data_IF_327693174868
#
_entry.id   IF_327693174868
#
_cell.length_a   1.000
_cell.length_b   1.000
_cell.length_c   1.000
_cell.angle_alpha   90.00
_cell.angle_beta   90.00
_cell.angle_gamma   90.00
#
_symmetry.space_group_name_H-M   'P 1'
#
loop_
_entity.id
_entity.type
_entity.pdbx_description
1 polymer ?
#
# COMPACT_ATOMS: atom_id res chain seq x y z
N UNK A 1 10.21 13.75 -30.67
CA UNK A 1 11.45 13.06 -30.05
C UNK A 1 10.90 11.68 -30.12
N UNK A 2 11.96 10.63 -30.94
CA UNK A 2 12.13 9.92 -31.76
C UNK A 2 11.50 8.55 -30.49
N UNK A 3 11.03 7.47 -30.98
CA UNK A 3 10.19 6.53 -30.56
C UNK A 3 11.63 5.64 -29.68
N UNK A 4 12.52 5.24 -30.61
CA UNK A 4 14.17 5.06 -29.84
C UNK A 4 14.62 5.53 -28.55
N UNK A 5 14.49 7.10 -29.15
CA UNK A 5 15.22 8.05 -27.68
C UNK A 5 14.13 7.53 -26.38
N UNK A 6 12.90 7.76 -26.63
CA UNK A 6 11.98 7.65 -25.41
C UNK A 6 11.68 6.21 -24.69
N UNK A 7 12.70 4.96 -25.82
CA UNK A 7 12.39 3.80 -25.23
C UNK A 7 13.39 3.89 -24.37
N UNK A 8 14.84 4.02 -25.00
CA UNK A 8 16.21 3.92 -24.01
C UNK A 8 15.87 5.23 -22.89
N UNK A 9 15.23 6.05 -23.04
CA UNK A 9 15.32 7.13 -21.77
C UNK A 9 14.63 5.89 -20.49
N UNK A 10 13.45 5.45 -20.91
CA UNK A 10 12.84 4.49 -20.05
C UNK A 10 13.29 3.78 -19.44
N UNK A 11 14.35 3.00 -20.71
CA UNK A 11 15.48 1.30 -20.09
C UNK A 11 16.03 2.15 -18.60
N UNK A 12 16.56 3.71 -19.19
CA UNK A 12 17.49 3.98 -18.48
C UNK A 12 17.23 4.49 -16.91
N UNK A 13 15.69 4.98 -17.11
CA UNK A 13 14.81 5.02 -15.80
C UNK A 13 14.77 4.37 -15.09
N UNK A 14 14.21 3.26 -15.51
CA UNK A 14 14.49 1.49 -14.96
C UNK A 14 15.31 1.27 -14.27
N UNK A 15 16.48 1.32 -14.83
CA UNK A 15 17.68 0.68 -14.75
C UNK A 15 18.57 1.53 -13.39
N UNK A 16 18.53 2.76 -13.18
CA UNK A 16 18.38 3.56 -12.05
C UNK A 16 17.63 3.61 -11.20
N UNK A 17 16.39 3.64 -10.83
CA UNK A 17 15.71 3.61 -10.30
C UNK A 17 15.58 1.91 -9.54
N UNK A 18 15.75 0.71 -10.32
CA UNK A 18 15.71 -0.56 -9.56
C UNK A 18 17.52 -0.44 -9.00
N UNK A 19 18.23 0.08 -9.55
CA UNK A 19 19.65 -0.24 -8.84
C UNK A 19 19.85 0.69 -7.63
N UNK A 20 19.18 1.94 -7.35
CA UNK A 20 18.68 3.07 -6.15
C UNK A 20 17.88 2.15 -5.46
N UNK A 21 16.59 1.29 -5.20
CA UNK A 21 15.71 0.50 -4.48
C UNK A 21 16.96 -0.41 -4.13
N UNK A 22 17.56 -1.10 -4.90
CA UNK A 22 18.56 -2.30 -4.37
C UNK A 22 19.65 -1.64 -3.13
N UNK A 23 20.21 -0.08 -3.56
CA UNK A 23 20.96 0.25 -2.85
C UNK A 23 20.42 0.83 -1.18
N UNK A 24 18.91 0.90 -1.67
CA UNK A 24 18.37 1.72 -0.45
C UNK A 24 17.46 0.38 0.37
N UNK A 25 17.60 -0.60 0.07
CA UNK A 25 17.25 -1.99 0.55
C UNK A 25 18.13 -2.55 1.32
N UNK A 26 19.23 -2.81 0.72
CA UNK A 26 20.71 -2.99 1.32
C UNK A 26 20.92 -1.86 3.01
N UNK A 27 20.77 -0.67 2.12
CA UNK A 27 21.15 0.31 3.23
C UNK A 27 20.30 0.01 4.39
N UNK A 28 18.62 -0.20 4.46
CA UNK A 28 18.24 -0.61 5.55
C UNK A 28 18.65 -1.62 6.25
N UNK A 29 18.67 -2.25 5.57
CA UNK A 29 19.37 -4.15 6.11
C UNK A 29 20.27 -3.77 7.26
N UNK A 30 21.02 -2.71 6.57
CA UNK A 30 22.43 -2.45 7.41
C UNK A 30 21.98 -1.59 8.86
N UNK A 31 20.83 -0.52 8.34
CA UNK A 31 20.35 0.13 9.35
C UNK A 31 19.82 -0.83 10.34
N UNK A 32 19.07 -1.81 10.19
CA UNK A 32 18.25 -2.64 11.40
C UNK A 32 19.68 -3.23 11.79
N UNK A 33 20.26 -3.98 11.22
CA UNK A 33 21.62 -4.86 11.75
C UNK A 33 22.26 -3.34 12.59
N UNK A 34 22.35 -2.54 12.61
CA UNK A 34 22.83 -1.50 13.28
C UNK A 34 21.93 -1.22 14.45
N UNK A 35 21.28 -0.56 14.60
CA UNK A 35 19.95 -0.68 15.38
C UNK A 35 19.75 -1.75 16.28
N UNK A 36 19.90 -2.70 16.09
CA UNK A 36 19.99 -4.42 16.62
C UNK A 36 21.15 -3.87 17.97
N UNK A 37 22.01 -3.23 17.63
CA UNK A 37 23.49 -3.50 18.65
C UNK A 37 23.07 -1.87 19.82
N UNK A 38 22.11 -1.31 19.92
CA UNK A 38 21.68 -0.48 20.61
C UNK A 38 20.85 -0.73 21.80
N UNK A 39 21.69 -0.24 22.62
CA UNK A 39 21.19 -0.43 24.33
C UNK A 39 20.11 0.14 24.18
N UNK A 40 18.68 -0.17 24.36
CA UNK A 40 17.33 -0.13 24.39
C UNK A 40 16.76 -0.12 25.92
N UNK A 41 17.62 -0.17 27.09
CA UNK A 41 17.07 -0.48 28.35
C UNK A 41 16.58 0.39 28.95
N UNK A 42 16.75 1.79 29.14
CA UNK A 42 16.67 2.84 29.39
C UNK A 42 15.16 3.68 29.21
N UNK A 43 14.53 2.73 27.68
CA UNK A 43 13.05 3.05 27.25
C UNK A 43 12.24 2.14 27.35
N UNK A 44 11.04 2.70 27.78
CA UNK A 44 9.22 2.18 28.05
C UNK A 44 9.77 1.23 26.99
N UNK A 45 9.21 -0.62 27.56
CA UNK A 45 9.12 -1.22 27.41
C UNK A 45 8.02 -1.28 26.28
N UNK A 46 7.99 -2.12 25.22
CA UNK A 46 6.61 -2.80 24.78
C UNK A 46 5.50 -2.87 25.45
N UNK A 47 4.36 -2.40 25.23
CA UNK A 47 3.00 -3.18 26.41
C UNK A 47 2.78 -4.37 26.53
N UNK A 48 3.06 -4.96 25.32
CA UNK A 48 3.12 -6.54 25.52
C UNK A 48 3.46 -7.43 26.82
N UNK A 49 4.82 -6.87 26.76
CA UNK A 49 5.83 -7.26 27.87
C UNK A 49 5.55 -7.45 29.35
N UNK A 50 4.68 -6.10 29.42
CA UNK A 50 4.02 -5.95 30.45
C UNK A 50 3.08 -7.11 31.07
N UNK A 51 2.25 -7.16 30.25
CA UNK A 51 0.51 -7.84 30.20
C UNK A 51 0.54 -9.22 29.31
N UNK A 52 2.25 -9.98 29.46
CA UNK A 52 2.66 -10.96 28.95
C UNK A 52 1.76 -11.46 27.58
N UNK A 53 1.93 -10.47 27.08
CA UNK A 53 0.70 -10.89 25.38
C UNK A 53 1.58 -10.77 24.13
N UNK A 54 2.77 -10.94 24.21
CA UNK A 54 3.77 -11.12 23.15
C UNK A 54 3.12 -11.83 22.43
N UNK A 55 3.78 -11.38 21.11
CA UNK A 55 3.54 -13.05 20.09
C UNK A 55 4.82 -14.01 20.28
N UNK A 56 4.36 -15.38 19.65
CA UNK A 56 4.74 -16.75 19.81
C UNK A 56 6.83 -16.61 20.45
N UNK A 57 7.44 -15.65 19.52
CA UNK A 57 8.71 -15.30 19.12
C UNK A 57 9.59 -15.04 20.46
N UNK A 58 10.37 -15.95 21.14
CA UNK A 58 10.78 -15.32 21.73
C UNK A 58 11.47 -14.24 22.49
N UNK A 59 11.98 -13.71 23.25
CA UNK A 59 12.86 -12.18 23.64
C UNK A 59 13.94 -12.41 23.64
N UNK A 60 15.04 -11.98 22.52
CA UNK A 60 16.76 -12.11 22.84
C UNK A 60 16.88 -11.48 23.78
N UNK A 61 18.57 -11.37 24.20
CA UNK A 61 19.14 -10.09 25.39
C UNK A 61 18.86 -8.85 24.44
N UNK A 62 18.95 -7.69 25.44
CA UNK A 62 19.26 -6.56 25.00
C UNK A 62 20.42 -6.02 24.38
N UNK A 63 20.47 -5.19 23.27
CA UNK A 63 21.89 -5.11 22.79
C UNK A 63 21.96 -6.11 21.40
N UNK A 64 20.93 -7.26 21.45
CA UNK A 64 20.77 -7.81 19.87
C UNK A 64 19.28 -7.20 19.65
N UNK A 65 19.24 -8.20 18.70
CA UNK A 65 17.66 -8.11 17.85
C UNK A 65 16.71 -8.70 18.49
N UNK A 66 16.29 -8.19 19.12
CA UNK A 66 14.78 -8.89 20.17
C UNK A 66 13.76 -10.05 19.34
N UNK A 67 13.44 -10.04 18.73
CA UNK A 67 12.46 -10.79 17.35
C UNK A 67 13.10 -11.15 16.16
N UNK A 68 13.81 -12.05 15.86
CA UNK A 68 14.78 -11.77 14.98
C UNK A 68 14.13 -12.13 13.72
N UNK A 69 12.98 -13.75 13.45
CA UNK A 69 12.29 -13.84 12.78
C UNK A 69 11.53 -12.84 12.11
N UNK A 70 10.42 -12.25 12.96
CA UNK A 70 9.37 -10.87 13.07
C UNK A 70 10.31 -9.64 12.57
N UNK A 71 11.33 -9.14 13.00
CA UNK A 71 12.43 -8.41 12.25
C UNK A 71 12.44 -8.44 11.09
N UNK A 72 13.51 -9.67 10.35
CA UNK A 72 13.39 -9.73 9.35
C UNK A 72 12.65 -10.10 8.05
N UNK A 73 11.29 -10.54 8.75
CA UNK A 73 10.32 -10.62 7.78
C UNK A 73 9.26 -9.22 7.44
N UNK A 74 9.45 -8.73 8.03
CA UNK A 74 8.97 -7.34 8.01
C UNK A 74 9.39 -6.59 6.59
N UNK A 75 10.89 -7.19 6.34
CA UNK A 75 11.18 -6.33 5.27
C UNK A 75 11.00 -6.69 3.98
N UNK A 76 9.98 -8.19 3.54
CA UNK A 76 9.21 -8.47 2.63
C UNK A 76 8.10 -6.89 2.36
N UNK A 77 7.56 -6.28 3.63
CA UNK A 77 6.58 -4.92 2.99
C UNK A 77 7.62 -4.16 2.14
N UNK A 78 8.99 -3.56 2.72
CA UNK A 78 9.34 -2.93 1.83
C UNK A 78 10.53 -3.36 0.61
N UNK A 79 10.80 -4.70 0.77
CA UNK A 79 11.00 -5.23 -0.86
C UNK A 79 9.64 -4.76 -1.53
N UNK A 80 8.84 -5.30 -1.52
CA UNK A 80 7.54 -5.17 -2.42
C UNK A 80 7.42 -3.72 -2.38
N UNK A 81 7.27 -2.77 -1.64
CA UNK A 81 6.83 -1.32 -1.73
C UNK A 81 8.22 -0.99 -2.60
N UNK A 82 9.27 -1.50 -2.69
CA UNK A 82 10.31 -0.79 -3.99
C UNK A 82 9.94 -1.59 -4.87
N UNK A 83 9.54 -3.27 -5.13
CA UNK A 83 9.36 -3.28 -6.68
C UNK A 83 8.22 -2.89 -7.16
N UNK A 84 7.24 -1.88 -6.12
CA UNK A 84 6.08 -1.40 -6.96
C UNK A 84 6.58 0.12 -7.22
N UNK A 85 7.50 0.92 -6.81
CA UNK A 85 8.37 1.97 -7.10
C UNK A 85 8.57 1.91 -8.47
N UNK A 86 9.63 0.67 -8.49
CA UNK A 86 10.03 0.20 -10.17
C UNK A 86 8.77 0.09 -11.47
N UNK A 87 7.61 -0.41 -10.75
CA UNK A 87 6.80 -0.83 -11.27
C UNK A 87 5.81 0.49 -12.31
N UNK A 88 5.72 1.41 -11.16
CA UNK A 88 5.16 2.87 -11.38
C UNK A 88 6.24 3.51 -12.52
N UNK A 89 7.08 3.55 -11.86
CA UNK A 89 8.69 4.20 -12.35
C UNK A 89 8.64 4.22 -14.07
N UNK A 90 8.54 2.67 -14.52
CA UNK A 90 8.22 2.26 -15.46
C UNK A 90 7.26 3.21 -16.45
N UNK A 91 5.85 3.72 -16.26
CA UNK A 91 4.89 3.95 -16.64
C UNK A 91 4.53 5.83 -16.47
N UNK A 92 5.17 6.57 -15.51
CA UNK A 92 5.14 7.48 -15.01
C UNK A 92 4.57 9.01 -15.95
N UNK A 93 3.77 9.90 -15.66
CA UNK A 93 3.69 10.47 -13.53
C UNK A 93 2.32 10.68 -13.23
N UNK A 94 1.27 11.45 -14.18
CA UNK A 94 0.07 12.01 -13.55
C UNK A 94 -1.02 11.49 -12.63
N UNK A 95 -1.53 10.11 -13.21
CA UNK A 95 -2.24 9.43 -12.88
C UNK A 95 -1.94 8.14 -11.41
N UNK A 96 -0.58 8.76 -11.27
CA UNK A 96 0.13 6.95 -10.17
C UNK A 96 -0.23 8.15 -8.94
N UNK A 97 -0.23 9.47 -8.30
CA UNK A 97 0.00 9.65 -7.26
C UNK A 97 -0.02 9.46 -6.22
N UNK A 98 -1.56 8.68 -6.02
CA UNK A 98 -1.64 7.75 -5.05
C UNK A 98 -1.19 6.41 -4.42
N UNK A 99 -0.97 6.23 -6.11
CA UNK A 99 -0.24 4.65 -6.30
C UNK A 99 1.37 4.89 -5.50
N UNK A 100 1.93 5.94 -5.79
CA UNK A 100 3.37 6.33 -5.14
C UNK A 100 3.23 6.66 -3.61
N UNK A 101 2.17 7.22 -3.03
CA UNK A 101 1.74 7.43 -1.86
C UNK A 101 1.61 5.68 -1.10
N UNK A 102 0.98 4.96 -1.74
CA UNK A 102 0.77 3.63 -1.74
C UNK A 102 2.20 2.77 -1.34
N UNK A 103 3.00 2.62 -2.00
CA UNK A 103 4.23 2.07 -2.49
C UNK A 103 5.06 2.66 -1.01
N UNK A 104 5.18 3.89 -1.10
CA UNK A 104 5.84 4.79 0.42
C UNK A 104 4.99 4.31 1.27
N UNK A 105 3.91 4.15 1.45
CA UNK A 105 3.35 3.55 3.00
C UNK A 105 3.17 2.09 3.40
N UNK A 106 4.01 1.32 2.32
CA UNK A 106 3.99 -0.26 2.33
C UNK A 106 5.36 -0.36 2.81
N UNK A 107 6.15 0.62 2.73
CA UNK A 107 7.74 0.89 2.75
C UNK A 107 7.77 1.16 4.13
N UNK A 108 6.99 2.34 4.52
CA UNK A 108 7.30 2.61 5.70
C UNK A 108 6.59 1.62 6.84
N UNK A 109 5.96 1.08 6.50
CA UNK A 109 5.25 -0.18 7.16
C UNK A 109 6.35 -1.50 7.31
N UNK A 110 6.74 -1.87 6.50
CA UNK A 110 8.15 -3.14 6.76
C UNK A 110 9.15 -2.37 7.91
N UNK A 111 9.71 -1.16 7.44
CA UNK A 111 10.18 -0.33 8.04
C UNK A 111 10.12 -0.32 9.65
N UNK A 112 9.09 0.60 9.92
CA UNK A 112 8.22 0.88 11.18
C UNK A 112 8.13 -0.93 11.94
N UNK A 113 7.71 -1.67 11.17
CA UNK A 113 7.46 -2.92 12.14
C UNK A 113 8.63 -3.28 12.11
N UNK A 114 9.68 -4.04 11.35
CA UNK A 114 10.91 -4.73 11.79
C UNK A 114 11.76 -3.37 12.72
N UNK A 115 11.47 -2.31 13.14
CA UNK A 115 12.32 -1.59 14.46
C UNK A 115 11.57 -1.89 15.78
N UNK A 116 10.12 -2.17 15.73
CA UNK A 116 8.79 -2.27 16.63
C UNK A 116 9.77 -3.96 17.13
N UNK A 117 10.17 -4.52 16.02
CA UNK A 117 10.31 -6.03 16.53
C UNK A 117 11.87 -6.57 16.77
N UNK A 118 12.28 -5.71 16.60
CA UNK A 118 13.97 -5.15 16.79
C UNK A 118 13.82 -4.92 18.03
N UNK A 119 13.14 -3.67 18.67
CA UNK A 119 13.44 -3.44 19.99
C UNK A 119 12.79 -3.56 21.30
N UNK A 120 11.58 -3.67 20.95
CA UNK A 120 10.50 -4.22 21.81
C UNK A 120 10.23 -3.15 22.41
N UNK A 121 10.20 -1.96 22.35
CA UNK A 121 10.02 -0.59 23.04
C UNK A 121 8.50 -0.01 22.82
N UNK A 122 8.07 0.65 23.31
CA UNK A 122 7.04 1.41 22.82
C UNK A 122 6.80 2.32 22.07
N UNK A 123 7.99 3.49 21.95
CA UNK A 123 7.90 3.92 20.90
C UNK A 123 8.01 3.26 19.76
N UNK A 124 8.64 2.15 19.83
CA UNK A 124 8.87 1.54 18.31
C UNK A 124 7.22 0.60 18.22
N UNK A 125 6.58 0.13 19.01
CA UNK A 125 4.78 -0.10 19.40
C UNK A 125 4.26 1.05 18.25
N UNK A 126 4.05 2.54 18.64
CA UNK A 126 3.43 3.33 18.11
C UNK A 126 4.09 3.63 16.70
N UNK A 127 5.50 3.52 16.23
CA UNK A 127 5.70 3.73 15.04
C UNK A 127 5.04 2.53 13.90
N UNK A 128 5.13 1.35 14.50
CA UNK A 128 4.93 0.28 13.71
C UNK A 128 3.19 0.26 13.82
N UNK A 129 2.36 0.53 14.37
CA UNK A 129 1.08 1.35 14.16
C UNK A 129 1.02 2.67 13.22
N UNK A 130 1.31 3.25 13.54
CA UNK A 130 1.78 4.20 12.21
C UNK A 130 1.82 3.40 11.55
N UNK A 131 2.80 2.71 10.67
CA UNK A 131 3.15 2.11 9.78
C UNK A 131 1.92 1.51 9.42
N UNK A 132 0.92 0.49 10.47
CA UNK A 132 0.53 -0.42 9.65
C UNK A 132 -1.01 0.66 9.23
N UNK A 133 -1.24 1.59 9.63
CA UNK A 133 -2.22 2.47 9.39
C UNK A 133 -2.19 3.66 8.36
N UNK A 134 -0.51 4.03 7.80
CA UNK A 134 -0.30 4.22 6.32
C UNK A 134 -0.70 3.18 5.56
N UNK A 135 -0.77 2.64 5.73
CA UNK A 135 -1.13 1.26 4.56
C UNK A 135 -2.56 0.88 4.26
N UNK A 136 -2.98 0.39 5.04
CA UNK A 136 -4.40 0.34 5.36
C UNK A 136 -5.60 1.62 5.39
N UNK A 137 -5.17 2.58 6.09
CA UNK A 137 -5.82 3.51 5.86
C UNK A 137 -5.85 4.31 4.60
N UNK A 138 -4.90 3.98 3.45
CA UNK A 138 -4.71 4.43 1.93
C UNK A 138 -5.94 3.76 1.09
N UNK A 139 -6.08 2.29 1.73
CA UNK A 139 -7.09 1.58 0.42
C UNK A 139 -8.96 2.79 0.61
N UNK A 140 -9.66 2.28 1.90
CA UNK A 140 -10.45 3.73 2.58
C UNK A 140 -10.74 4.64 1.53
N UNK A 141 -9.42 5.71 1.66
CA UNK A 141 -9.10 6.43 1.30
C UNK A 141 -9.32 6.51 -0.70
N UNK A 142 -8.29 6.32 -1.12
CA UNK A 142 -7.93 4.98 -3.06
C UNK A 142 -10.31 5.14 -2.84
N UNK A 143 -10.70 4.08 -2.20
CA UNK A 143 -11.77 3.93 -2.92
C UNK A 143 -13.17 4.88 -2.36
N UNK A 144 -12.51 5.95 -1.71
CA UNK A 144 -13.69 7.56 -1.73
C UNK A 144 -12.47 8.57 -3.10
N UNK A 145 -11.82 8.32 -3.38
CA UNK A 145 -11.01 9.08 -4.19
C UNK A 145 -11.50 8.84 -5.29
N UNK A 146 -11.62 7.57 -5.45
CA UNK A 146 -11.91 6.72 -7.00
C UNK A 146 -13.39 7.01 -7.28
N UNK A 147 -14.51 6.72 -6.13
CA UNK A 147 -15.99 7.47 -6.39
C UNK A 147 -16.35 8.88 -6.69
N UNK A 148 -15.11 9.77 -5.88
CA UNK A 148 -15.26 11.12 -6.47
C UNK A 148 -14.94 11.45 -8.22
N UNK A 149 -14.18 10.62 -7.98
CA UNK A 149 -13.61 11.13 -9.98
C UNK A 149 -15.05 10.67 -10.79
N UNK A 150 -15.50 9.58 -10.25
CA UNK A 150 -16.70 9.52 -11.35
C UNK A 150 -17.95 10.52 -11.19
N UNK A 151 -18.15 10.72 -10.21
CA UNK A 151 -19.78 11.23 -9.70
C UNK A 151 -19.27 13.20 -9.29
N UNK A 152 -17.96 13.80 -9.64
CA UNK A 152 -18.10 15.17 -9.49
C UNK A 152 -18.23 15.78 -10.70
N UNK A 153 -19.02 16.49 -10.82
CA UNK A 153 -19.38 17.04 -12.31
C UNK A 153 -18.85 18.85 -12.00
N UNK A 154 -17.68 18.86 -11.57
CA UNK A 154 -16.59 20.28 -11.27
C UNK A 154 -15.90 20.21 -12.52
N UNK A 155 -15.63 21.28 -12.83
CA UNK A 155 -14.18 22.03 -13.65
C UNK A 155 -12.78 20.92 -13.14
N UNK A 156 -12.30 20.64 -14.33
CA UNK A 156 -11.42 19.09 -14.21
C UNK A 156 -10.23 20.16 -12.88
N UNK A 157 -9.90 21.20 -12.79
CA UNK A 157 -9.23 22.16 -11.73
C UNK A 157 -9.65 21.90 -10.37
N UNK A 158 -11.26 22.36 -10.63
CA UNK A 158 -11.19 22.37 -8.97
C UNK A 158 -11.65 21.07 -8.65
N UNK A 159 -12.15 20.02 -9.83
CA UNK A 159 -12.13 18.78 -9.38
C UNK A 159 -11.04 17.63 -8.04
N UNK A 160 -9.93 18.00 -9.14
CA UNK A 160 -8.65 17.72 -8.42
C UNK A 160 -8.23 18.53 -7.21
N UNK A 161 -8.58 19.65 -6.48
CA UNK A 161 -7.97 19.94 -5.84
C UNK A 161 -9.08 19.50 -4.41
N UNK A 162 -10.10 19.52 -4.60
CA UNK A 162 -11.62 19.02 -3.61
C UNK A 162 -11.25 17.06 -3.52
N UNK A 163 -11.32 16.47 -4.50
CA UNK A 163 -10.44 14.77 -4.75
C UNK A 163 -9.42 15.13 -3.48
N UNK A 164 -8.35 15.75 -3.67
CA UNK A 164 -7.03 15.93 -3.25
C UNK A 164 -7.36 16.26 -1.60
N UNK A 165 -8.20 17.05 -1.31
CA UNK A 165 -8.31 17.50 0.17
C UNK A 165 -9.22 16.41 0.92
N UNK A 166 -10.60 16.24 0.54
CA UNK A 166 -10.71 14.52 0.65
C UNK A 166 -9.67 13.49 1.25
N UNK A 167 -9.16 13.42 0.33
CA UNK A 167 -8.41 12.01 0.11
C UNK A 167 -7.82 12.18 1.61
N UNK A 168 -7.03 13.73 1.52
CA UNK A 168 -5.95 13.60 2.67
C UNK A 168 -6.60 13.68 4.03
N UNK A 169 -7.98 14.37 4.37
CA UNK A 169 -8.81 14.70 5.17
C UNK A 169 -8.65 13.24 5.82
N UNK A 170 -9.45 11.89 4.66
CA UNK A 170 -10.09 11.06 5.53
C UNK A 170 -8.59 10.35 5.92
N UNK A 171 -7.67 10.02 4.74
CA UNK A 171 -6.26 9.60 4.96
C UNK A 171 -5.52 9.82 6.33
N UNK A 172 -5.51 11.13 6.96
CA UNK A 172 -5.12 11.67 8.26
C UNK A 172 -5.50 11.04 9.35
N UNK A 173 -7.15 11.46 9.32
CA UNK A 173 -8.10 11.09 9.90
C UNK A 173 -7.91 9.64 10.36
N UNK A 174 -7.76 8.88 9.44
CA UNK A 174 -7.31 6.87 10.07
C UNK A 174 -6.22 6.80 10.49
N UNK A 175 -5.10 7.98 9.78
CA UNK A 175 -4.04 7.33 10.93
C UNK A 175 -3.86 7.94 12.15
N UNK A 176 -4.68 9.55 12.65
CA UNK A 176 -4.65 9.52 14.03
C UNK A 176 -5.35 9.14 14.13
N UNK A 177 -6.62 8.91 14.28
CA UNK A 177 -7.64 7.88 14.72
C UNK A 177 -7.30 6.51 15.09
N UNK A 178 -6.75 6.19 14.19
CA UNK A 178 -6.23 4.44 14.82
C UNK A 178 -4.98 4.23 15.58
N UNK A 179 -4.33 5.46 15.28
CA UNK A 179 -2.81 5.66 15.95
C UNK A 179 -3.37 5.72 17.52
N UNK A 180 -4.26 7.06 18.08
CA UNK A 180 -4.73 7.66 19.05
C UNK A 180 -5.63 6.03 19.77
N UNK A 181 -6.43 5.86 19.08
CA UNK A 181 -7.04 4.47 19.81
C UNK A 181 -5.64 3.67 20.38
N UNK A 182 -4.88 2.85 19.68
CA UNK A 182 -3.99 2.06 19.78
C UNK A 182 -3.09 2.38 21.27
N UNK A 183 -2.89 3.85 21.28
CA UNK A 183 -1.88 4.06 22.44
C UNK A 183 -2.80 4.04 23.71
N UNK A 184 -4.06 4.69 23.65
CA UNK A 184 -4.84 5.15 24.98
C UNK A 184 -5.52 3.25 24.99
N UNK A 185 -6.09 2.65 24.17
CA UNK A 185 -7.13 1.25 24.06
C UNK A 185 -6.73 0.61 23.32
N UNK A 186 -4.92 0.16 24.01
CA UNK A 186 -4.28 -1.18 22.74
C UNK A 186 -5.39 -2.43 22.17
N UNK A 187 -6.07 -2.83 23.62
CA UNK A 187 -7.16 -4.10 23.00
C UNK A 187 -8.04 -4.15 22.09
N UNK A 188 -8.69 -2.19 21.55
CA UNK A 188 -8.90 -1.84 20.53
C UNK A 188 -8.75 -2.02 19.13
N UNK A 189 -6.91 -2.43 19.24
CA UNK A 189 -6.03 -2.13 18.14
C UNK A 189 -6.17 -3.08 17.15
N UNK A 190 -6.88 -4.07 17.44
CA UNK A 190 -7.21 -4.88 16.24
C UNK A 190 -9.00 -4.51 15.70
N UNK A 191 -9.51 -4.50 16.42
CA UNK A 191 -10.99 -3.81 16.13
C UNK A 191 -10.74 -2.84 14.87
N UNK A 192 -10.35 -1.80 15.66
CA UNK A 192 -9.82 -0.29 14.73
C UNK A 192 -8.99 -0.63 13.31
N UNK A 193 -8.02 -1.89 13.15
CA UNK A 193 -7.51 -2.05 12.49
C UNK A 193 -8.67 -3.04 11.71
N UNK A 194 -9.43 -3.58 11.71
CA UNK A 194 -10.10 -4.75 11.34
C UNK A 194 -11.69 -3.74 10.32
N UNK A 195 -11.83 -2.80 11.49
CA UNK A 195 -13.05 -1.99 11.25
C UNK A 195 -12.59 -1.19 9.62
N UNK A 196 -11.05 -0.35 9.82
CA UNK A 196 -10.06 0.41 8.13
C UNK A 196 -10.26 -0.87 6.81
N UNK A 197 -9.91 -2.14 7.20
CA UNK A 197 -10.23 -3.22 6.42
C UNK A 197 -11.71 -3.60 5.72
N UNK A 198 -12.91 -3.57 6.79
CA UNK A 198 -14.05 -3.71 6.62
C UNK A 198 -14.14 -2.31 5.98
N UNK A 199 -13.97 -1.40 6.35
CA UNK A 199 -14.84 0.18 5.58
C UNK A 199 -14.15 -0.06 3.92
N UNK A 200 -13.01 -0.13 3.31
CA UNK A 200 -12.40 -0.89 2.15
C UNK A 200 -12.71 -1.86 1.30
N UNK A 201 -13.63 -3.03 2.11
CA UNK A 201 -14.13 -4.03 1.86
C UNK A 201 -15.53 -3.89 1.25
N UNK A 202 -15.96 -2.68 1.80
CA UNK A 202 -17.18 -2.05 1.32
C UNK A 202 -17.77 -1.03 0.66
N UNK A 203 -16.94 -0.07 0.70
CA UNK A 203 -16.35 1.24 0.17
C UNK A 203 -16.06 0.96 -1.50
N UNK A 204 -15.03 -0.72 -1.75
CA UNK A 204 -14.72 -1.00 -3.07
C UNK A 204 -15.45 -1.79 -3.54
N UNK A 205 -16.09 -2.23 -3.65
CA UNK A 205 -17.39 -2.67 -4.10
C UNK A 205 -18.82 -1.92 -4.53
N UNK A 206 -18.95 -1.12 -3.82
CA UNK A 206 -20.04 0.20 -4.08
C UNK A 206 -19.17 0.97 -5.27
N UNK A 207 -17.83 1.50 -5.13
CA UNK A 207 -17.90 2.26 -6.03
C UNK A 207 -17.29 1.56 -7.35
N UNK A 208 -16.86 -0.05 -7.10
CA UNK A 208 -17.21 -0.66 -8.48
C UNK A 208 -18.97 -1.02 -9.21
N UNK A 209 -19.37 -1.21 -8.55
CA UNK A 209 -21.10 -1.36 -8.64
C UNK A 209 -21.52 -0.04 -9.60
N UNK A 210 -21.21 1.41 -8.86
CA UNK A 210 -21.49 2.51 -9.47
C UNK A 210 -21.05 2.70 -10.85
N UNK A 211 -19.28 1.90 -11.19
CA UNK A 211 -18.56 2.46 -12.30
C UNK A 211 -19.60 1.63 -13.66
N UNK A 212 -20.09 0.02 -13.21
CA UNK A 212 -20.78 -0.35 -13.65
C UNK A 212 -22.27 0.26 -14.20
N UNK A 213 -22.73 0.81 -13.45
CA UNK A 213 -23.51 1.58 -13.54
C UNK A 213 -23.84 2.42 -14.43
N UNK A 214 -23.42 3.22 -14.37
CA UNK A 214 -22.29 4.70 -15.15
C UNK A 214 -22.66 3.80 -16.72
N UNK A 215 -21.46 3.09 -16.30
CA UNK A 215 -21.07 2.57 -17.96
C UNK A 215 -22.55 1.94 -18.45
N UNK A 216 -23.12 1.40 -18.15
CA UNK A 216 -24.57 0.91 -18.74
C UNK A 216 -24.96 1.77 -19.40
N UNK A 217 -25.12 3.32 -18.51
CA UNK A 217 -25.58 4.36 -18.92
C UNK A 217 -25.46 5.08 -20.15
N UNK A 218 -24.31 5.28 -20.43
CA UNK A 218 -23.16 5.72 -20.95
C UNK A 218 -23.36 4.49 -22.79
N UNK A 219 -23.31 3.78 -22.31
CA UNK A 219 -23.70 2.48 -23.48
C UNK A 219 -25.07 3.17 -24.10
N UNK A 220 -26.10 2.95 -23.20
CA UNK A 220 -27.54 3.65 -23.63
C UNK A 220 -27.59 4.63 -24.22
N UNK A 221 -26.74 5.84 -23.97
CA UNK A 221 -27.02 7.16 -24.78
C UNK A 221 -26.26 7.25 -25.80
N UNK A 222 -25.09 6.71 -25.79
CA UNK A 222 -24.03 6.54 -26.72
C UNK A 222 -23.37 4.86 -27.39
N UNK A 223 -23.95 3.96 -28.15
CA UNK A 223 -24.07 2.81 -28.37
C UNK A 223 -22.59 2.32 -28.57
N UNK A 224 -22.24 3.28 -29.15
CA UNK A 224 -20.43 3.54 -30.19
C UNK A 224 -19.73 3.85 -28.38
N UNK A 225 -20.30 4.28 -27.80
CA UNK A 225 -19.65 4.16 -26.49
C UNK A 225 -18.68 2.68 -25.43
N UNK A 226 -17.20 2.22 -26.19
CA UNK A 226 -16.68 1.43 -25.52
C UNK A 226 -16.28 1.90 -24.44
N UNK A 227 -16.12 1.19 -23.65
CA UNK A 227 -15.38 1.20 -22.23
C UNK A 227 -14.93 0.25 -22.04
N UNK A 228 -13.23 0.24 -22.28
CA UNK A 228 -12.33 -0.79 -22.28
C UNK A 228 -11.94 -0.85 -21.05
N UNK A 229 -11.97 -0.17 -19.60
CA UNK A 229 -11.33 0.47 -18.74
C UNK A 229 -12.36 -0.51 -17.77
N UNK A 230 -13.68 -1.12 -17.68
CA UNK A 230 -14.15 -1.39 -16.75
C UNK A 230 -13.99 -3.18 -16.88
N UNK A 231 -13.09 -3.59 -15.58
CA UNK A 231 -12.94 -4.88 -15.60
C UNK A 231 -11.87 -5.61 -16.85
N UNK A 232 -10.34 -5.20 -16.56
CA UNK A 232 -9.89 -6.04 -17.43
C UNK A 232 -10.27 -7.64 -16.54
N UNK A 233 -10.24 -8.64 -17.50
CA UNK A 233 -10.20 -10.27 -16.43
C UNK A 233 -9.21 -10.37 -15.51
N UNK A 234 -8.06 -9.71 -15.31
CA UNK A 234 -6.77 -9.63 -14.76
C UNK A 234 -7.55 -9.33 -13.34
N UNK A 235 -7.89 -8.17 -13.27
CA UNK A 235 -8.44 -7.56 -12.02
C UNK A 235 -9.41 -8.54 -11.41
N UNK A 236 -10.46 -9.44 -12.45
CA UNK A 236 -11.36 -10.54 -11.75
C UNK A 236 -11.30 -11.38 -11.03
N UNK A 237 -9.90 -11.22 -11.26
CA UNK A 237 -8.94 -12.56 -10.43
C UNK A 237 -7.87 -12.01 -9.33
N UNK A 238 -7.55 -10.95 -9.57
CA UNK A 238 -6.54 -10.23 -8.34
C UNK A 238 -6.84 -9.79 -7.45
N UNK A 239 -7.93 -9.53 -7.22
CA UNK A 239 -8.90 -8.94 -5.71
C UNK A 239 -9.04 -9.84 -5.14
N UNK A 240 -10.00 -10.97 -5.34
CA UNK A 240 -10.03 -12.12 -4.14
C UNK A 240 -8.95 -12.40 -4.08
N UNK A 241 -7.57 -12.47 -4.95
CA UNK A 241 -6.45 -13.36 -5.06
C UNK A 241 -5.80 -12.86 -3.68
N UNK A 242 -5.79 -11.27 -3.77
CA UNK A 242 -5.22 -10.35 -2.54
C UNK A 242 -6.36 -10.45 -1.00
N UNK A 243 -7.35 -10.71 -1.24
CA UNK A 243 -8.43 -11.32 0.18
C UNK A 243 -8.16 -12.41 0.61
N UNK A 244 -7.94 -13.77 -0.33
CA UNK A 244 -7.35 -15.03 0.23
C UNK A 244 -6.42 -15.15 0.37
N UNK A 245 -5.36 -14.13 -0.11
CA UNK A 245 -3.66 -14.34 0.68
C UNK A 245 -4.08 -13.73 2.04
N UNK A 246 -4.49 -12.68 2.15
CA UNK A 246 -4.52 -11.69 3.65
C UNK A 246 -5.30 -12.68 4.72
N UNK A 247 -6.52 -13.48 4.32
CA UNK A 247 -7.08 -14.50 5.37
C UNK A 247 -6.19 -15.41 5.02
N UNK A 248 -5.56 -15.94 4.78
CA UNK A 248 -4.55 -17.08 5.04
C UNK A 248 -2.91 -16.08 6.37
N UNK A 249 -3.39 -15.47 5.66
CA UNK A 249 -2.26 -14.27 6.00
C UNK A 249 -2.52 -14.36 8.07
N UNK A 250 -3.89 -13.80 7.75
CA UNK A 250 -4.47 -13.60 9.41
C UNK A 250 -4.92 -14.77 10.20
N UNK A 251 -4.71 -15.97 9.64
CA UNK A 251 -4.88 -17.11 10.08
C UNK A 251 -3.87 -17.33 11.06
N UNK A 252 -2.58 -16.88 10.27
CA UNK A 252 -1.30 -17.17 10.97
C UNK A 252 -1.24 -16.43 11.58
N UNK A 253 -1.04 -15.52 11.99
CA UNK A 253 -1.19 -14.04 12.78
C UNK A 253 -1.85 -14.57 13.79
N UNK A 254 -3.41 -14.80 13.95
CA UNK A 254 -4.20 -15.61 14.86
C UNK A 254 -3.89 -16.79 15.55
N UNK A 255 -3.24 -18.22 14.87
CA UNK A 255 -2.71 -19.13 14.89
C UNK A 255 -1.02 -18.63 16.34
N UNK A 256 -0.36 -18.09 15.75
CA UNK A 256 0.65 -17.21 16.81
C UNK A 256 0.11 -16.33 17.76
N UNK A 257 -0.79 -15.50 17.81
CA UNK A 257 -1.26 -14.64 18.69
C UNK A 257 -1.84 -15.48 20.25
N UNK A 258 -2.68 -16.79 19.42
CA UNK A 258 -3.36 -17.78 20.54
C UNK A 258 -2.15 -18.72 21.02
N UNK A 259 -0.69 -18.66 20.26
CA UNK A 259 -0.09 -19.82 20.73
C UNK A 259 -0.67 -21.40 19.96
N UNK A 260 -1.38 -21.28 19.48
CA UNK A 260 -2.02 -22.66 19.33
C UNK A 260 -0.59 -23.32 18.45
N UNK A 261 0.02 -22.38 17.54
CA UNK A 261 1.40 -23.22 16.22
C UNK A 261 2.43 -21.97 16.95
N UNK A 262 3.11 -22.92 18.34
CA UNK A 262 4.37 -21.64 18.40
C UNK A 262 5.47 -22.74 19.02
N UNK A 263 6.29 -22.24 18.11
CA UNK A 263 7.88 -22.81 18.97
C UNK A 263 8.76 -21.14 18.67
N UNK A 264 8.55 -20.79 20.39
CA UNK A 264 9.69 -19.70 20.94
C UNK A 264 10.66 -19.68 20.28
N UNK A 265 11.27 -20.73 20.24
CA UNK A 265 13.16 -20.83 19.69
C UNK A 265 13.20 -21.26 18.83
N UNK A 266 11.96 -21.16 17.66
CA UNK A 266 11.88 -22.07 16.09
C UNK A 266 12.44 -20.98 15.19
N UNK A 267 12.95 -21.20 14.19
CA UNK A 267 13.05 -20.31 12.74
C UNK A 267 11.35 -20.07 11.95
N UNK A 268 10.62 -20.93 12.60
CA UNK A 268 9.31 -20.68 11.76
C UNK A 268 8.37 -20.00 12.91
N UNK A 269 8.00 -19.35 12.35
CA UNK A 269 7.17 -18.05 13.51
C UNK A 269 6.06 -17.87 13.15
N UNK A 270 4.80 -17.93 13.27
CA UNK A 270 3.59 -17.83 12.34
C UNK A 270 3.52 -16.25 12.18
N UNK A 271 3.81 -15.33 13.05
CA UNK A 271 3.74 -13.74 13.02
C UNK A 271 4.78 -13.31 11.60
N UNK A 272 5.78 -14.24 11.75
CA UNK A 272 6.87 -14.48 10.55
C UNK A 272 5.30 -14.46 9.05
N UNK A 273 5.41 -15.52 9.26
CA UNK A 273 4.61 -16.07 7.50
C UNK A 273 3.20 -15.17 8.11
N UNK A 274 2.68 -14.52 8.64
CA UNK A 274 2.16 -13.12 8.57
C UNK A 274 2.80 -12.22 7.75
N UNK A 275 3.50 -11.73 8.13
CA UNK A 275 4.05 -10.65 7.29
C UNK A 275 4.74 -10.90 6.02
N UNK A 276 5.26 -12.22 5.51
CA UNK A 276 5.37 -12.24 3.92
C UNK A 276 3.94 -12.52 3.37
N UNK A 277 3.03 -13.26 3.74
CA UNK A 277 1.48 -13.64 3.07
C UNK A 277 1.17 -12.11 3.49
N UNK A 278 0.98 -10.95 4.05
CA UNK A 278 0.32 -9.88 4.26
C UNK A 278 0.72 -8.91 3.02
N UNK A 279 2.30 -8.78 3.23
CA UNK A 279 2.86 -7.98 2.66
C UNK A 279 2.54 -8.53 0.83
N UNK A 280 2.66 -9.77 0.50
CA UNK A 280 2.21 -10.17 -0.85
C UNK A 280 0.82 -10.17 -0.96
N UNK A 281 -0.36 -9.76 0.05
CA UNK A 281 -1.61 -9.92 -0.15
C UNK A 281 -1.58 -8.48 -0.79
N UNK A 282 -0.86 -7.22 -0.10
CA UNK A 282 -0.85 -5.67 -0.47
C UNK A 282 -0.22 -5.43 -1.89
N UNK A 283 1.08 -6.04 -2.33
CA UNK A 283 1.23 -6.03 -3.69
C UNK A 283 0.36 -6.79 -4.28
N UNK A 284 -0.62 -7.92 -4.33
CA UNK A 284 -1.44 -8.33 -4.98
C UNK A 284 -2.36 -6.92 -5.85
N UNK A 285 -2.48 -6.31 -4.35
CA UNK A 285 -3.58 -5.54 -4.78
C UNK A 285 -2.79 -4.50 -4.77
N UNK A 286 -1.61 -3.83 -4.90
CA UNK A 286 -0.97 -2.37 -5.74
C UNK A 286 -1.21 -3.19 -7.42
N UNK A 287 -0.80 -4.31 -7.57
CA UNK A 287 -0.99 -4.83 -9.00
C UNK A 287 -2.45 -4.36 -9.59
N UNK A 288 -3.78 -5.09 -8.56
CA UNK A 288 -5.10 -4.51 -8.85
C UNK A 288 -5.40 -2.92 -9.77
N UNK A 289 -4.60 -2.26 -8.26
CA UNK A 289 -5.40 -0.18 -8.61
C UNK A 289 -4.39 -0.19 -9.68
N UNK A 290 -3.22 -0.73 -10.02
CA UNK A 290 -1.88 -0.21 -11.26
C UNK A 290 -2.83 -0.71 -12.56
N UNK A 291 -2.87 -2.25 -12.41
CA UNK A 291 -3.75 -2.74 -14.03
C UNK A 291 -5.68 -1.29 -13.92
N UNK A 292 -5.50 -1.14 -12.96
CA UNK A 292 -6.73 -0.10 -13.40
C UNK A 292 -6.50 1.83 -14.14
N UNK A 293 -5.37 1.84 -13.21
CA UNK A 293 -4.63 3.13 -13.89
C UNK A 293 -3.95 3.15 -15.09
N UNK A 294 -3.65 2.02 -15.71
CA UNK A 294 -2.98 1.72 -16.65
C UNK A 294 -3.63 1.84 -18.15
N UNK A 295 -4.75 1.41 -18.09
CA UNK A 295 -6.13 0.86 -19.14
C UNK A 295 -6.79 2.42 -19.22
N UNK A 296 -7.15 3.19 -18.42
CA UNK A 296 -7.50 4.46 -18.26
C UNK A 296 -6.83 5.54 -19.21
N UNK A 297 -5.17 5.42 -19.21
CA UNK A 297 -4.65 6.35 -20.20
C UNK A 297 -4.42 6.01 -21.99
N UNK A 298 -3.67 4.92 -22.05
CA UNK A 298 -3.85 4.28 -23.15
C UNK A 298 -4.75 5.08 -24.22
N UNK A 299 -6.40 4.72 -23.84
CA UNK A 299 -7.21 5.50 -24.64
C UNK A 299 -7.47 7.28 -24.52
N UNK A 300 -7.05 8.03 -23.50
CA UNK A 300 -6.97 9.50 -23.64
C UNK A 300 -6.07 9.67 -24.85
N UNK A 301 -4.57 9.04 -24.72
CA UNK A 301 -3.89 9.51 -25.86
C UNK A 301 -4.14 9.00 -27.08
N UNK A 302 -5.30 7.81 -27.41
CA UNK A 302 -5.66 7.12 -28.52
C UNK A 302 -6.93 8.39 -28.80
N UNK A 303 -7.30 9.23 -28.30
CA UNK A 303 -9.20 10.13 -28.74
C UNK A 303 -8.57 11.44 -28.99
N UNK A 304 -6.85 11.90 -28.66
CA UNK A 304 -6.73 12.70 -29.66
C UNK A 304 -7.42 12.88 -31.18
N UNK A 305 -8.69 13.89 -32.03
CA UNK A 305 -8.77 13.69 -33.44
C UNK A 305 -7.01 13.87 -34.01
N UNK A 306 -7.30 13.95 -35.02
CA UNK A 306 -5.97 14.22 -35.59
C UNK A 306 -6.59 15.74 -36.25
N UNK A 307 -7.85 16.40 -36.08
CA UNK A 307 -8.48 17.25 -36.42
C UNK A 307 -7.78 18.71 -36.41
N UNK A 308 -7.26 18.30 -34.79
CA UNK A 308 -7.27 19.65 -33.74
C UNK A 308 -5.06 19.41 -33.97
N UNK A 309 -4.80 18.98 -34.88
CA UNK A 309 -3.34 19.49 -35.18
C UNK A 309 -3.55 20.37 -36.13
N UNK A 310 -4.62 20.53 -37.04
CA UNK A 310 -4.97 21.77 -38.27
C UNK A 310 -5.01 22.97 -37.87
N UNK A 311 -5.01 23.13 -36.51
CA UNK A 311 -5.22 24.73 -36.35
C UNK A 311 -4.04 25.37 -35.61
N UNK A 312 -3.36 24.24 -34.69
CA UNK A 312 -1.87 25.31 -34.44
C UNK A 312 -0.99 25.42 -35.68
N UNK A 313 -1.53 25.25 -36.90
CA UNK A 313 -0.61 25.54 -38.23
C UNK A 313 -1.25 26.86 -38.67
N UNK A 314 -1.85 27.45 -38.25
CA UNK A 314 -2.44 28.55 -38.80
C UNK A 314 -2.97 29.73 -38.16
N UNK A 315 -1.55 29.73 -37.28
CA UNK A 315 -1.58 31.09 -36.22
C UNK A 315 -0.20 31.84 -36.43
N UNK A 316 0.70 30.96 -37.31
CA UNK A 316 2.09 31.08 -37.42
C UNK A 316 2.55 31.67 -38.98
N UNK A 317 1.37 32.19 -39.33
CA UNK A 317 2.14 32.95 -40.88
C UNK A 317 1.40 34.14 -40.84
#
# INVERSE_FOLDING_TARGET
MNTEDTIRQRKASIFITSSLCVIIYVCLCLLIAFVGTIDVSEYKPADCIATNTCFCEALRDIGTIRQPVSTWTNLFFTFYGLVEVVFISWHAPEGYKSLVIYALAQILHGLFSALYHETMIFSGQVIDNIGMYLTVGWLPSYCVERSLRMTLPLSMRYREVVIACVFWCIYMSIIAAGTIVNIWISWLGLVTFALTIAAALIIGPISDYKALFLDKVFQKISPNYKNPNLYSNRYKWMMPAAIVCFAIAFTFWLLDFFHVWCDPYGFYQGHGVWHALASSALFIMFLCYYTENFVTRQESTNKIPADDQTEQGLMSM
#
